data_IF_065203760655
#
_entry.id   IF_065203760655
#
_cell.length_a   1.000
_cell.length_b   1.000
_cell.length_c   1.000
_cell.angle_alpha   90.00
_cell.angle_beta   90.00
_cell.angle_gamma   90.00
#
_symmetry.space_group_name_H-M   'P 1'
#
loop_
_entity.id
_entity.type
_entity.pdbx_description
1 polymer ?
#
# COMPACT_ATOMS: atom_id res chain seq x y z
N UNK A 1 -7.14 -11.76 -22.44
CA UNK A 1 -5.48 -11.05 -22.37
C UNK A 1 -5.39 -10.77 -21.10
N UNK A 2 -3.85 -11.14 -20.63
CA UNK A 2 -3.62 -10.97 -19.40
C UNK A 2 -3.56 -9.83 -18.60
N UNK A 3 -4.50 -9.28 -17.85
CA UNK A 3 -4.49 -8.18 -17.28
C UNK A 3 -2.88 -8.07 -16.05
N UNK A 4 -1.84 -8.31 -16.57
CA UNK A 4 -0.74 -8.15 -15.40
C UNK A 4 0.51 -7.17 -15.36
N UNK A 5 0.48 -6.64 -14.72
CA UNK A 5 2.04 -5.65 -14.48
C UNK A 5 3.01 -6.70 -14.35
N UNK A 6 4.36 -6.83 -14.26
CA UNK A 6 5.32 -7.61 -14.11
C UNK A 6 6.95 -6.82 -14.12
N UNK A 7 7.40 -6.83 -13.16
CA UNK A 7 8.38 -6.04 -13.01
C UNK A 7 9.70 -7.48 -12.52
N UNK A 8 10.64 -7.03 -12.77
CA UNK A 8 11.71 -8.26 -12.69
C UNK A 8 12.66 -7.68 -11.36
N UNK A 9 12.56 -7.01 -10.55
CA UNK A 9 12.99 -6.47 -9.55
C UNK A 9 12.36 -5.88 -8.60
N UNK A 10 13.12 -6.14 -7.22
CA UNK A 10 12.55 -5.48 -6.39
C UNK A 10 12.32 -3.56 -6.18
N UNK A 11 11.22 -3.26 -5.77
CA UNK A 11 11.38 -1.16 -5.53
C UNK A 11 12.45 -0.88 -4.89
N UNK A 12 13.36 -0.02 -5.40
CA UNK A 12 14.81 0.61 -5.18
C UNK A 12 15.23 1.90 -5.39
N UNK A 13 14.15 2.23 -5.58
CA UNK A 13 14.38 4.14 -6.01
C UNK A 13 14.42 4.68 -4.54
N UNK A 14 15.72 4.94 -3.95
CA UNK A 14 16.44 5.76 -2.96
C UNK A 14 15.50 7.27 -2.84
N UNK A 15 15.24 6.89 -1.26
CA UNK A 15 13.80 8.36 -0.89
C UNK A 15 12.81 7.99 -1.61
N UNK A 16 12.68 7.19 -2.91
CA UNK A 16 11.30 7.87 -3.29
C UNK A 16 10.28 5.90 -3.69
N UNK A 17 10.46 4.92 -2.56
CA UNK A 17 10.23 3.55 -3.03
C UNK A 17 8.76 3.60 -3.11
N UNK A 18 7.53 4.37 -2.56
CA UNK A 18 6.42 4.52 -2.93
C UNK A 18 5.91 4.54 -4.58
N UNK A 19 6.92 5.39 -4.95
CA UNK A 19 6.50 5.25 -6.91
C UNK A 19 6.76 4.22 -7.30
N UNK A 20 7.59 3.26 -6.70
CA UNK A 20 7.77 1.93 -7.29
C UNK A 20 6.83 0.42 -6.84
N UNK A 21 6.39 0.63 -5.70
CA UNK A 21 5.58 0.27 -4.84
C UNK A 21 4.41 -0.47 -5.89
N UNK A 22 3.88 -2.03 -5.80
CA UNK A 22 2.71 -2.56 -6.49
C UNK A 22 1.84 -2.50 -5.75
N UNK A 23 0.74 -1.71 -5.84
CA UNK A 23 -0.63 -1.37 -5.21
C UNK A 23 -1.45 -2.51 -4.83
N UNK A 24 -2.59 -2.34 -4.00
CA UNK A 24 -3.12 -3.37 -3.86
C UNK A 24 -4.43 -2.58 -2.93
N UNK A 25 -5.69 -2.80 -3.44
CA UNK A 25 -6.79 -1.96 -2.18
C UNK A 25 -8.18 -3.21 -2.45
N UNK A 26 -8.42 -2.31 -1.32
CA UNK A 26 -10.45 -2.76 -1.56
C UNK A 26 -11.13 -1.71 -1.90
N UNK A 27 -10.51 -0.46 -1.97
CA UNK A 27 -11.36 0.93 -2.04
C UNK A 27 -11.69 1.87 -0.79
N UNK A 28 -11.32 0.79 0.75
CA UNK A 28 -11.44 1.40 1.83
C UNK A 28 -9.99 1.32 2.66
N UNK A 29 -9.75 0.00 2.69
CA UNK A 29 -8.50 -0.85 2.50
C UNK A 29 -7.20 -0.77 1.55
N UNK A 30 -6.10 -0.56 1.51
CA UNK A 30 -4.81 -1.12 0.52
C UNK A 30 -3.37 -0.83 1.01
N UNK A 31 -2.72 -1.07 -0.14
CA UNK A 31 -1.47 -0.77 0.52
C UNK A 31 -0.45 -0.89 -0.67
N UNK A 32 0.89 -0.81 -0.85
CA UNK A 32 2.07 -1.32 -1.87
C UNK A 32 3.29 -2.20 -1.00
N UNK A 33 2.99 -3.01 -1.85
CA UNK A 33 4.47 -4.35 -2.27
C UNK A 33 5.17 -3.86 -2.61
N UNK A 34 6.25 -3.59 -2.21
CA UNK A 34 7.63 -3.36 -2.46
C UNK A 34 8.56 -4.23 -2.98
N UNK A 35 8.14 -5.74 -2.15
CA UNK A 35 8.90 -7.24 -3.18
C UNK A 35 10.33 -7.32 -2.59
N UNK A 36 11.00 -6.31 -1.52
CA UNK A 36 12.41 -7.27 -1.22
C UNK A 36 12.50 -8.62 -0.88
N UNK A 37 13.32 -9.12 -0.88
CA UNK A 37 13.21 -10.30 -0.65
C UNK A 37 13.52 -10.70 0.92
N UNK A 38 14.90 -9.67 1.29
CA UNK A 38 15.13 -10.12 3.03
C UNK A 38 14.69 -9.16 3.81
N UNK A 39 14.60 -7.77 3.47
CA UNK A 39 13.65 -6.95 4.66
C UNK A 39 11.93 -6.26 3.89
N UNK A 40 11.48 -6.94 3.53
CA UNK A 40 10.18 -6.68 3.33
C UNK A 40 9.38 -5.77 4.00
N UNK A 41 8.94 -4.77 3.25
CA UNK A 41 7.74 -3.74 3.77
C UNK A 41 6.18 -4.08 2.73
N UNK A 42 5.70 -4.12 3.69
CA UNK A 42 3.86 -4.11 2.76
C UNK A 42 3.32 -2.74 3.59
N UNK A 43 3.27 -1.38 3.18
CA UNK A 43 2.71 -0.61 3.88
C UNK A 43 1.22 -0.56 3.32
N UNK A 44 0.48 -0.08 4.35
CA UNK A 44 -0.67 -0.24 4.92
C UNK A 44 -1.11 0.60 4.62
N UNK A 45 -2.28 1.17 3.85
CA UNK A 45 -2.94 2.62 3.91
C UNK A 45 -4.59 2.44 4.60
N UNK A 46 -4.99 3.49 5.05
CA UNK A 46 -6.40 3.22 4.83
C UNK A 46 -7.23 4.70 4.21
N UNK A 47 -8.04 5.03 3.23
CA UNK A 47 -8.72 5.85 3.00
C UNK A 47 -8.93 7.17 3.73
N UNK A 48 -9.40 6.90 4.63
CA UNK A 48 -9.68 7.90 5.60
C UNK A 48 -8.85 8.41 6.72
N UNK A 49 -7.62 7.61 6.71
CA UNK A 49 -6.60 8.40 7.99
C UNK A 49 -5.58 9.36 6.76
N UNK A 50 -5.98 10.78 7.26
CA UNK A 50 -5.40 11.96 7.04
C UNK A 50 -4.60 12.78 8.18
N UNK A 51 -3.46 13.44 8.19
CA UNK A 51 -3.08 14.13 8.74
C UNK A 51 -2.87 15.54 8.30
N UNK A 52 -2.65 16.25 9.00
CA UNK A 52 -2.94 17.45 8.82
C UNK A 52 -4.32 18.30 9.34
N UNK A 53 -4.25 19.21 8.17
CA UNK A 53 -5.88 20.02 8.86
C UNK A 53 -5.59 21.27 10.06
N UNK A 54 -5.86 22.26 9.51
CA UNK A 54 -6.37 23.34 10.84
C UNK A 54 -7.76 23.18 10.52
N UNK A 55 -8.68 23.39 11.35
CA UNK A 55 -9.47 24.03 11.50
C UNK A 55 -10.01 25.60 12.03
N UNK A 56 -9.24 26.23 10.44
CA UNK A 56 -9.16 27.62 9.95
C UNK A 56 -9.78 27.97 9.04
N UNK A 57 -10.96 29.10 9.33
CA UNK A 57 -11.81 28.86 8.46
C UNK A 57 -10.97 29.77 7.24
N UNK A 58 -11.46 30.18 5.79
CA UNK A 58 -10.46 30.66 4.78
C UNK A 58 -10.57 32.57 4.94
N UNK A 59 -9.75 32.57 5.11
CA UNK A 59 -10.39 34.55 5.22
C UNK A 59 -10.95 34.97 4.31
N UNK A 60 -11.28 35.83 4.33
CA UNK A 60 -12.10 36.51 3.46
C UNK A 60 -11.06 37.47 2.67
N UNK A 61 -10.73 36.63 1.97
CA UNK A 61 -9.53 38.19 0.66
C UNK A 61 -10.72 38.63 -0.76
N UNK A 62 -11.90 38.80 -0.66
CA UNK A 62 -12.94 39.14 -2.30
C UNK A 62 -12.17 40.16 -2.69
N UNK A 63 -11.81 41.42 -1.87
CA UNK A 63 -11.35 42.40 -2.31
C UNK A 63 -10.08 42.23 -3.45
N UNK A 64 -9.59 41.63 -3.59
CA UNK A 64 -8.35 40.99 -4.24
C UNK A 64 -9.13 40.32 -5.66
N UNK A 65 -10.16 39.92 -5.70
CA UNK A 65 -10.39 39.02 -7.04
C UNK A 65 -10.51 40.13 -7.78
N UNK A 66 -10.89 41.01 -8.43
CA UNK A 66 -11.05 42.41 -9.53
C UNK A 66 -9.14 42.07 -10.04
N UNK A 67 -8.61 42.50 -8.74
CA UNK A 67 -6.95 42.36 -9.26
C UNK A 67 -6.51 40.79 -9.95
N UNK A 68 -7.48 39.90 -9.33
CA UNK A 68 -6.61 38.16 -9.69
C UNK A 68 -7.25 38.42 -10.98
N UNK A 69 -8.58 38.68 -11.12
CA UNK A 69 -8.92 38.46 -12.95
C UNK A 69 -8.24 39.48 -14.02
N UNK A 70 -7.87 40.74 -13.60
CA UNK A 70 -7.37 41.74 -14.68
C UNK A 70 -5.81 41.18 -15.37
N UNK A 71 -5.17 40.48 -13.78
CA UNK A 71 -3.86 39.69 -14.48
C UNK A 71 -4.05 38.60 -14.89
N UNK A 72 -5.35 37.77 -15.03
CA UNK A 72 -5.69 36.41 -15.73
C UNK A 72 -6.07 36.98 -17.17
N UNK A 73 -7.01 38.32 -17.51
CA UNK A 73 -7.17 38.50 -18.61
C UNK A 73 -5.93 39.20 -19.35
N UNK A 74 -4.95 39.45 -18.84
CA UNK A 74 -3.44 39.95 -19.04
C UNK A 74 -2.52 38.90 -19.27
N UNK A 75 -2.63 37.43 -18.96
CA UNK A 75 -2.52 36.35 -19.68
C UNK A 75 -1.11 35.90 -18.64
N UNK A 76 -1.53 36.66 -17.35
CA UNK A 76 -0.45 36.49 -16.28
C UNK A 76 -1.09 36.03 -15.26
N UNK A 77 -1.23 34.15 -15.08
CA UNK A 77 -1.07 34.04 -14.15
C UNK A 77 -0.26 33.64 -12.63
N UNK A 78 0.99 33.82 -13.04
CA UNK A 78 2.09 33.63 -11.61
C UNK A 78 1.43 34.87 -10.93
N UNK A 79 1.70 36.55 -11.71
CA UNK A 79 0.81 37.53 -10.75
C UNK A 79 -0.44 37.58 -10.25
N UNK A 80 -1.44 36.65 -11.00
CA UNK A 80 -2.82 36.74 -10.14
C UNK A 80 -2.92 35.89 -8.78
N UNK A 81 -1.28 34.45 -8.63
CA UNK A 81 -1.60 33.77 -7.64
C UNK A 81 -0.73 34.60 -6.58
N UNK A 82 -0.02 35.47 -7.29
CA UNK A 82 0.65 36.11 -6.14
C UNK A 82 -0.27 36.90 -5.23
N UNK A 83 -0.98 37.61 -5.58
CA UNK A 83 -1.86 38.40 -5.12
C UNK A 83 -2.83 38.11 -4.03
N UNK A 84 -3.43 36.60 -4.27
CA UNK A 84 -4.13 35.62 -3.91
C UNK A 84 -3.59 35.33 -2.70
N UNK A 85 -1.99 34.55 -3.26
CA UNK A 85 -1.61 33.95 -2.04
C UNK A 85 -1.02 34.56 -0.93
N UNK A 86 -0.56 36.29 -1.31
CA UNK A 86 0.00 37.16 -0.44
C UNK A 86 -0.92 37.41 0.83
N UNK A 87 -1.86 37.80 0.00
CA UNK A 87 -3.15 38.41 0.61
C UNK A 87 -3.82 37.45 1.91
N UNK A 88 -4.06 36.06 1.40
CA UNK A 88 -4.18 35.15 2.41
C UNK A 88 -3.36 34.66 3.31
N UNK A 89 -1.71 34.64 3.14
CA UNK A 89 -0.83 34.87 4.10
C UNK A 89 -1.19 36.11 4.88
N UNK A 90 -1.22 37.75 4.24
CA UNK A 90 -1.27 38.66 5.71
C UNK A 90 -2.48 38.32 6.30
N UNK A 91 -3.11 38.24 5.99
CA UNK A 91 -4.33 37.29 6.64
C UNK A 91 -4.19 36.08 7.78
N UNK A 92 -3.07 35.81 7.58
CA UNK A 92 -2.96 34.53 8.67
C UNK A 92 -3.17 33.15 8.29
N UNK A 93 -3.50 33.01 6.92
CA UNK A 93 -3.89 31.82 6.82
C UNK A 93 -2.38 31.43 5.98
N UNK A 94 -1.73 30.69 6.36
CA UNK A 94 -0.56 29.77 5.99
C UNK A 94 -0.75 28.91 4.85
N UNK A 95 -2.07 27.91 4.33
CA UNK A 95 -2.73 26.48 4.00
C UNK A 95 -3.15 25.73 5.01
N UNK A 96 -3.88 24.88 4.27
CA UNK A 96 -4.37 24.18 5.39
C UNK A 96 -3.50 22.84 4.50
N UNK A 97 -2.48 22.01 4.82
CA UNK A 97 -2.56 20.64 3.81
C UNK A 97 -2.61 19.58 4.59
N UNK A 98 -4.04 19.05 4.01
CA UNK A 98 -3.77 17.23 4.41
C UNK A 98 -2.95 16.60 3.84
N UNK A 99 -2.90 15.69 3.95
CA UNK A 99 -1.97 14.01 3.22
C UNK A 99 -2.02 12.69 3.81
N UNK A 100 -2.50 12.26 3.29
CA UNK A 100 -2.29 10.60 3.27
C UNK A 100 -1.71 9.89 4.51
N UNK A 101 -1.68 9.39 5.41
CA UNK A 101 -0.85 8.92 6.45
C UNK A 101 -0.80 7.62 6.19
N UNK A 102 0.40 6.64 5.82
CA UNK A 102 -0.05 4.94 5.98
C UNK A 102 -0.41 5.11 8.03
N UNK A 103 -1.32 3.44 7.57
CA UNK A 103 -1.38 2.96 8.82
C UNK A 103 -0.21 2.39 9.60
N UNK A 104 0.71 1.21 8.95
CA UNK A 104 2.08 0.50 9.32
C UNK A 104 2.30 0.10 8.40
N UNK A 105 3.40 -0.92 8.28
CA UNK A 105 3.93 -1.69 7.33
C UNK A 105 3.98 -2.95 8.34
N UNK A 106 3.63 -4.09 7.51
CA UNK A 106 3.74 -5.31 7.77
C UNK A 106 5.14 -5.42 7.47
N UNK A 107 6.37 -6.15 8.31
CA UNK A 107 7.44 -5.73 7.99
C UNK A 107 8.00 -7.38 8.22
N UNK A 108 8.75 -8.13 7.22
CA UNK A 108 9.14 -9.41 7.18
C UNK A 108 10.70 -9.05 6.95
N UNK A 109 11.38 -9.80 7.65
CA UNK A 109 12.86 -10.21 7.54
C UNK A 109 13.35 -11.26 7.99
N UNK A 110 14.22 -11.86 6.86
CA UNK A 110 14.70 -12.95 7.00
C UNK A 110 15.90 -13.22 6.34
N UNK A 111 17.05 -14.06 6.48
CA UNK A 111 18.29 -14.47 5.58
C UNK A 111 18.40 -14.98 4.38
N UNK A 112 19.37 -14.40 3.75
CA UNK A 112 19.71 -15.16 2.27
C UNK A 112 19.75 -16.47 2.83
N UNK A 113 19.28 -17.57 1.84
CA UNK A 113 19.67 -18.89 2.13
C UNK A 113 21.35 -19.21 1.08
N UNK A 114 20.49 -18.45 -0.23
CA UNK A 114 21.31 -18.49 -1.81
C UNK A 114 20.78 -17.76 -2.38
N UNK A 115 21.98 -17.19 -2.87
CA UNK A 115 21.54 -16.12 -4.53
C UNK A 115 20.05 -16.41 -4.68
N UNK A 116 19.62 -15.53 -5.26
CA UNK A 116 18.60 -15.67 -6.19
C UNK A 116 18.26 -15.64 -7.56
N UNK A 117 17.15 -15.93 -7.90
CA UNK A 117 17.13 -16.01 -9.11
C UNK A 117 15.73 -15.96 -9.30
N UNK A 118 15.65 -15.80 -10.81
CA UNK A 118 14.15 -15.86 -11.59
C UNK A 118 12.54 -14.80 -10.65
N UNK A 119 13.77 -14.03 -9.92
CA UNK A 119 12.62 -12.83 -9.65
C UNK A 119 11.13 -12.10 -10.38
N UNK A 120 10.18 -12.05 -9.48
CA UNK A 120 9.05 -11.47 -10.49
C UNK A 120 7.84 -10.98 -9.36
N UNK A 121 7.67 -9.28 -9.41
CA UNK A 121 6.69 -8.74 -8.77
C UNK A 121 5.47 -8.68 -9.82
N UNK A 122 4.30 -9.07 -9.43
CA UNK A 122 3.40 -9.08 -10.58
C UNK A 122 1.88 -8.56 -9.74
N UNK A 123 1.37 -7.21 -10.59
CA UNK A 123 -0.04 -6.83 -9.74
C UNK A 123 -1.18 -7.53 -11.45
N UNK A 124 -2.02 -8.67 -10.42
CA UNK A 124 -2.66 -9.51 -11.13
C UNK A 124 -3.79 -8.85 -11.37
N UNK A 125 -4.44 -7.35 -12.16
CA UNK A 125 -5.29 -6.36 -12.38
C UNK A 125 -6.67 -7.09 -12.14
N UNK A 126 -7.02 -8.15 -12.71
CA UNK A 126 -8.36 -9.05 -13.01
C UNK A 126 -8.83 -9.82 -11.60
N UNK A 127 -7.51 -9.73 -10.85
CA UNK A 127 -7.70 -10.62 -9.49
C UNK A 127 -7.41 -9.75 -8.20
N UNK A 128 -6.92 -8.56 -8.59
CA UNK A 128 -6.57 -7.67 -7.30
C UNK A 128 -5.10 -7.89 -5.98
N UNK A 129 -5.07 -9.05 -6.37
CA UNK A 129 -3.66 -9.69 -5.81
C UNK A 129 -2.11 -8.86 -6.28
N UNK A 130 -1.59 -9.23 -5.90
CA UNK A 130 -0.50 -8.33 -5.94
C UNK A 130 1.00 -9.80 -5.32
N UNK A 131 1.65 -9.93 -6.25
CA UNK A 131 2.57 -11.58 -6.01
C UNK A 131 3.93 -11.07 -6.00
N UNK A 132 5.08 -11.50 -5.13
CA UNK A 132 6.01 -11.63 -5.36
C UNK A 132 6.66 -12.77 -5.56
N UNK A 133 7.41 -13.57 -6.50
CA UNK A 133 8.11 -15.21 -6.51
C UNK A 133 9.68 -14.89 -6.59
N UNK A 134 10.37 -15.84 -6.38
CA UNK A 134 11.64 -16.29 -6.69
C UNK A 134 12.19 -17.51 -6.15
N UNK A 135 13.32 -17.79 -7.11
CA UNK A 135 13.86 -18.92 -6.50
C UNK A 135 14.93 -18.68 -5.44
N UNK A 136 16.01 -19.69 -4.65
CA UNK A 136 16.92 -19.72 -4.12
C UNK A 136 17.44 -21.27 -3.97
N UNK A 137 18.12 -21.91 -4.83
CA UNK A 137 18.79 -22.80 -5.37
C UNK A 137 17.39 -23.76 -6.17
N UNK A 138 17.10 -24.88 -5.34
CA UNK A 138 16.12 -25.60 -5.56
C UNK A 138 14.41 -25.18 -4.74
N UNK A 139 14.46 -24.26 -3.75
CA UNK A 139 13.48 -23.63 -3.48
C UNK A 139 12.83 -22.36 -3.96
N UNK A 140 11.56 -22.60 -4.12
CA UNK A 140 11.05 -21.73 -4.84
C UNK A 140 9.77 -21.06 -3.85
N UNK A 141 10.01 -19.72 -3.48
CA UNK A 141 9.17 -18.98 -2.56
C UNK A 141 8.24 -18.09 -3.09
N UNK A 142 6.91 -17.94 -2.94
CA UNK A 142 5.75 -16.78 -2.99
C UNK A 142 5.01 -16.13 -2.54
N UNK A 143 5.30 -14.99 -2.25
CA UNK A 143 4.33 -14.19 -1.51
C UNK A 143 2.90 -13.54 -2.12
N UNK A 144 1.40 -13.77 -1.62
CA UNK A 144 0.70 -12.93 -2.44
C UNK A 144 -0.37 -12.11 -1.07
N UNK A 145 -0.08 -10.79 -1.46
CA UNK A 145 -1.41 -10.13 -1.01
C UNK A 145 -2.58 -9.52 -1.65
N UNK A 146 -3.53 -9.16 -1.08
CA UNK A 146 -4.56 -8.57 -0.96
C UNK A 146 -5.62 -7.95 -0.13
N UNK A 147 -6.09 -6.86 -0.62
CA UNK A 147 -7.23 -6.65 0.68
C UNK A 147 -8.59 -7.01 0.30
N UNK A 148 -9.53 -7.80 1.19
CA UNK A 148 -10.64 -8.18 0.69
C UNK A 148 -11.84 -7.07 0.60
N UNK A 149 -12.56 -7.31 -0.73
CA UNK A 149 -13.56 -6.34 -1.26
C UNK A 149 -14.76 -6.42 -0.22
N UNK A 150 -14.95 -7.57 0.40
CA UNK A 150 -15.84 -8.29 1.29
C UNK A 150 -15.78 -7.48 2.95
N UNK A 151 -14.82 -7.79 3.38
CA UNK A 151 -14.43 -7.67 4.52
C UNK A 151 -13.52 -6.19 4.59
N UNK A 152 -12.61 -6.36 4.00
CA UNK A 152 -11.85 -5.18 4.38
C UNK A 152 -10.64 -5.54 4.89
N UNK A 153 -10.31 -6.85 5.10
CA UNK A 153 -9.22 -7.77 5.99
C UNK A 153 -7.88 -7.71 4.46
N UNK A 154 -6.88 -7.34 5.07
CA UNK A 154 -5.46 -7.31 4.36
C UNK A 154 -5.14 -8.86 4.47
N UNK A 155 -5.03 -9.64 3.35
CA UNK A 155 -4.82 -11.51 3.35
C UNK A 155 -2.97 -11.24 3.12
N UNK A 156 -2.36 -11.69 3.64
CA UNK A 156 -0.95 -11.83 3.15
C UNK A 156 -0.49 -13.66 3.33
N UNK A 157 -0.29 -14.00 1.81
CA UNK A 157 -0.08 -15.67 2.36
C UNK A 157 1.91 -15.33 2.11
N UNK A 158 2.13 -16.28 2.46
CA UNK A 158 3.96 -16.91 2.22
C UNK A 158 4.25 -17.86 1.97
N UNK A 159 4.50 -18.91 1.00
CA UNK A 159 4.67 -19.78 1.00
C UNK A 159 6.06 -20.24 0.44
N UNK A 160 6.41 -21.50 0.81
CA UNK A 160 7.69 -22.44 0.16
C UNK A 160 7.59 -23.68 -0.64
N UNK A 161 8.38 -23.54 -1.52
CA UNK A 161 8.10 -24.99 -2.20
C UNK A 161 9.33 -25.25 -2.29
N UNK A 162 10.40 -27.28 -1.82
CA UNK A 162 11.41 -27.58 -1.81
C UNK A 162 12.35 -26.73 -1.17
N UNK A 163 12.00 -26.13 -0.13
CA UNK A 163 12.22 -25.21 0.95
C UNK A 163 11.47 -24.78 2.38
N UNK A 164 12.20 -23.79 3.24
CA UNK A 164 11.25 -23.55 4.84
C UNK A 164 11.69 -21.93 4.53
N UNK A 165 10.45 -21.64 5.21
CA UNK A 165 10.65 -20.69 5.41
C UNK A 165 10.97 -20.12 7.07
N UNK A 166 12.15 -19.29 7.42
CA UNK A 166 12.85 -18.66 8.48
C UNK A 166 12.71 -17.22 8.32
N UNK A 167 11.60 -16.66 9.08
CA UNK A 167 11.79 -15.14 9.01
C UNK A 167 10.89 -14.67 10.68
N UNK A 168 11.55 -13.35 10.80
CA UNK A 168 10.50 -12.73 11.76
C UNK A 168 9.93 -11.76 10.93
N UNK A 169 8.58 -11.17 11.60
CA UNK A 169 7.11 -10.40 11.18
C UNK A 169 6.74 -9.45 12.51
N UNK A 170 7.01 -8.81 12.11
CA UNK A 170 6.05 -7.83 12.85
C UNK A 170 5.35 -6.36 12.56
N UNK A 171 4.65 -5.58 13.06
CA UNK A 171 4.11 -4.26 12.58
C UNK A 171 4.96 -3.27 13.21
N UNK A 172 5.03 -2.59 12.41
CA UNK A 172 5.90 -0.66 12.54
C UNK A 172 4.94 0.51 11.32
N UNK A 173 6.13 1.04 11.79
CA UNK A 173 5.89 2.09 10.70
C UNK A 173 7.40 2.58 10.18
N UNK A 174 7.61 2.64 8.70
CA UNK A 174 8.81 2.53 7.92
C UNK A 174 9.64 4.02 8.17
N UNK A 175 10.96 4.66 8.26
CA UNK A 175 11.39 5.50 9.24
C UNK A 175 10.67 6.87 8.84
N UNK A 176 10.63 8.03 9.82
CA UNK A 176 10.23 9.43 9.80
C UNK A 176 10.37 10.25 8.90
N UNK A 177 12.11 9.51 8.49
CA UNK A 177 12.82 10.86 7.31
C UNK A 177 12.15 10.75 5.84
N UNK A 178 12.02 9.39 5.47
CA UNK A 178 10.76 9.39 4.03
C UNK A 178 9.34 10.00 4.24
N UNK A 179 8.89 10.13 5.37
CA UNK A 179 7.73 10.50 5.81
C UNK A 179 8.14 11.93 6.33
N UNK A 180 8.99 13.00 5.47
CA UNK A 180 9.12 14.50 5.70
C UNK A 180 8.53 15.07 7.11
N UNK A 181 9.71 14.58 8.36
CA UNK A 181 9.79 14.75 9.06
C UNK A 181 8.80 14.84 10.09
N UNK A 182 7.66 14.38 9.84
CA UNK A 182 6.24 14.13 10.55
C UNK A 182 6.73 13.00 11.67
N UNK A 183 7.21 13.71 13.12
CA UNK A 183 6.60 12.77 14.14
C UNK A 183 5.12 12.32 14.21
N UNK A 184 5.02 10.94 14.35
CA UNK A 184 3.90 10.27 14.39
C UNK A 184 3.52 9.97 16.17
N UNK A 185 2.60 10.83 16.95
CA UNK A 185 2.55 10.63 18.74
C UNK A 185 1.93 9.40 19.02
N UNK A 186 2.71 8.86 20.13
CA UNK A 186 2.25 7.54 20.73
C UNK A 186 2.37 5.98 19.90
N UNK A 187 3.62 6.18 19.36
CA UNK A 187 3.41 5.04 18.30
C UNK A 187 4.19 3.92 18.97
N UNK A 188 3.28 2.35 19.12
CA UNK A 188 3.02 1.32 19.80
C UNK A 188 3.14 -0.13 18.67
N UNK A 189 4.12 -0.75 18.85
CA UNK A 189 4.15 -1.89 18.23
C UNK A 189 4.21 -2.51 19.30
N UNK A 190 3.87 -4.27 19.26
CA UNK A 190 3.68 -5.32 20.36
C UNK A 190 3.24 -6.86 19.74
N UNK A 191 3.84 -7.71 19.83
CA UNK A 191 3.34 -8.94 19.60
C UNK A 191 2.68 -10.09 21.33
N UNK A 192 1.36 -11.30 21.20
CA UNK A 192 0.97 -11.78 21.88
C UNK A 192 0.13 -12.57 21.28
N UNK A 193 0.94 -14.30 21.53
CA UNK A 193 0.66 -15.27 20.82
C UNK A 193 0.58 -15.36 19.50
N UNK A 194 -0.05 -15.51 18.43
CA UNK A 194 -0.47 -15.79 17.68
C UNK A 194 -0.71 -13.59 16.81
N UNK A 195 -0.16 -12.87 17.57
CA UNK A 195 -1.20 -11.55 17.56
C UNK A 195 -0.07 -10.41 16.97
N UNK A 196 -0.11 -9.47 16.41
CA UNK A 196 0.87 -8.51 16.21
C UNK A 196 -0.14 -7.26 16.27
N UNK A 197 0.23 -6.08 16.84
CA UNK A 197 -0.31 -5.12 17.03
C UNK A 197 0.53 -3.80 16.70
N UNK A 198 -0.41 -2.76 16.18
CA UNK A 198 0.61 -1.23 16.06
C UNK A 198 -0.64 -0.53 16.46
N UNK A 199 -0.18 0.82 17.17
CA UNK A 199 -1.14 1.65 17.19
C UNK A 199 -0.45 3.21 17.43
N UNK A 200 -0.81 4.19 16.85
CA UNK A 200 -0.22 5.42 17.28
C UNK A 200 -1.66 6.39 17.17
N UNK A 201 -1.41 7.59 17.78
CA UNK A 201 -2.46 8.91 17.52
C UNK A 201 -2.66 9.64 16.66
N UNK A 202 -4.07 9.61 16.03
CA UNK A 202 -3.62 10.80 14.96
C UNK A 202 -4.36 11.90 15.50
N UNK A 203 -3.67 13.37 15.86
CA UNK A 203 -3.56 14.57 15.64
C UNK A 203 -4.82 15.03 15.09
N UNK A 204 -4.99 14.67 13.81
CA UNK A 204 -5.62 15.91 13.10
C UNK A 204 -7.19 15.74 13.26
N UNK A 205 -7.88 17.23 12.59
CA UNK A 205 -9.06 17.51 13.15
C UNK A 205 -9.92 16.71 12.91
N UNK A 206 -9.72 16.31 11.62
CA UNK A 206 -10.84 15.57 10.78
C UNK A 206 -10.93 14.10 10.99
N UNK A 207 -10.12 13.39 12.24
CA UNK A 207 -10.64 11.97 12.55
C UNK A 207 -9.56 11.92 13.88
N UNK A 208 -9.29 12.87 14.91
CA UNK A 208 -8.89 12.94 16.09
C UNK A 208 -8.79 11.40 16.72
N UNK A 209 -8.10 10.81 17.15
CA UNK A 209 -7.54 9.59 18.25
C UNK A 209 -6.80 8.90 17.97
N UNK A 210 -6.81 7.14 18.16
CA UNK A 210 -5.63 6.18 18.10
C UNK A 210 -6.42 5.60 16.62
N UNK A 211 -5.74 5.20 15.93
CA UNK A 211 -5.31 4.09 15.01
C UNK A 211 -4.59 2.98 15.33
N UNK A 212 -5.07 1.94 14.58
CA UNK A 212 -3.97 1.29 14.22
C UNK A 212 -4.48 -0.20 13.27
N UNK A 213 -3.13 -1.36 13.85
CA UNK A 213 -3.75 -2.36 12.93
C UNK A 213 -3.68 -3.79 14.37
N UNK A 214 -4.21 -4.64 13.95
CA UNK A 214 -3.79 -5.96 14.63
C UNK A 214 -3.51 -7.19 13.36
N UNK A 215 -2.92 -7.76 13.29
CA UNK A 215 -2.63 -8.86 12.60
C UNK A 215 -2.54 -10.43 13.16
N UNK A 216 -2.91 -10.99 12.62
CA UNK A 216 -3.09 -12.30 13.09
C UNK A 216 -2.33 -13.38 12.38
N UNK A 217 -1.52 -14.40 13.04
CA UNK A 217 -0.86 -15.14 12.02
C UNK A 217 -0.85 -16.61 12.58
N UNK A 218 -0.57 -17.10 11.09
CA UNK A 218 -1.20 -18.91 10.80
C UNK A 218 -0.07 -19.88 10.43
N UNK A 219 0.65 -20.53 10.98
CA UNK A 219 1.81 -21.54 10.29
C UNK A 219 2.01 -22.56 10.43
N UNK A 220 2.44 -23.50 9.42
CA UNK A 220 2.65 -24.33 9.91
C UNK A 220 4.09 -24.88 10.42
N UNK A 221 4.86 -24.36 10.65
CA UNK A 221 6.38 -24.24 11.27
C UNK A 221 6.40 -23.69 12.30
N UNK A 222 7.23 -23.70 13.76
CA UNK A 222 7.03 -23.31 14.72
C UNK A 222 7.82 -21.74 14.85
N UNK A 223 6.59 -21.10 16.02
CA UNK A 223 7.12 -20.07 15.93
C UNK A 223 7.46 -19.51 17.85
N UNK A 224 7.83 -18.47 17.86
CA UNK A 224 8.56 -17.67 19.42
C UNK A 224 7.73 -16.33 18.88
N UNK A 225 6.97 -15.55 20.37
CA UNK A 225 7.03 -14.49 19.92
C UNK A 225 7.69 -13.54 21.27
N UNK A 226 8.88 -12.57 20.95
CA UNK A 226 9.65 -11.82 21.63
C UNK A 226 9.72 -11.01 21.20
N UNK A 227 10.18 -9.28 22.02
CA UNK A 227 10.46 -7.87 21.83
C UNK A 227 9.40 -7.46 20.37
N UNK A 228 7.76 -7.30 20.75
CA UNK A 228 7.22 -6.78 19.83
C UNK A 228 7.27 -8.11 18.31
N UNK A 229 7.97 -8.93 17.93
CA UNK A 229 7.86 -9.54 16.92
C UNK A 229 7.86 -11.41 17.02
N UNK A 230 6.82 -11.91 15.64
CA UNK A 230 6.77 -12.85 15.94
C UNK A 230 8.12 -13.64 14.79
N UNK A 231 8.75 -14.88 15.73
CA UNK A 231 10.27 -15.45 14.42
C UNK A 231 9.45 -16.56 14.64
N UNK A 232 9.43 -16.77 13.14
CA UNK A 232 9.10 -18.42 12.59
C UNK A 232 9.73 -19.18 11.76
N UNK A 233 9.85 -20.46 12.00
CA UNK A 233 11.06 -21.37 11.86
C UNK A 233 10.37 -22.73 11.25
N UNK A 234 10.86 -23.12 10.07
CA UNK A 234 11.46 -24.37 9.18
C UNK A 234 9.75 -24.17 8.69
N UNK A 235 9.02 -23.19 8.64
CA UNK A 235 7.38 -23.18 7.98
C UNK A 235 7.37 -23.37 6.36
N UNK A 236 6.42 -24.06 5.61
CA UNK A 236 6.41 -24.12 4.28
C UNK A 236 5.22 -23.37 3.90
N UNK A 237 4.16 -23.01 5.11
CA UNK A 237 3.33 -21.46 4.85
C UNK A 237 3.37 -21.00 5.92
N UNK A 238 2.95 -19.54 5.79
CA UNK A 238 2.31 -18.43 6.67
C UNK A 238 1.49 -17.97 5.99
N UNK A 239 0.04 -17.33 6.80
CA UNK A 239 -1.12 -16.98 6.70
C UNK A 239 -0.83 -15.95 7.25
N UNK A 240 -0.85 -14.70 6.78
CA UNK A 240 -1.15 -13.40 7.95
C UNK A 240 -2.34 -12.60 7.89
N UNK A 241 -3.49 -12.11 8.29
CA UNK A 241 -5.05 -11.48 8.39
C UNK A 241 -4.52 -10.51 8.91
N UNK A 242 -4.97 -8.87 8.36
CA UNK A 242 -4.94 -7.95 9.21
C UNK A 242 -5.80 -7.06 8.80
N UNK A 243 -6.63 -6.59 10.91
CA UNK A 243 -7.56 -5.57 10.27
C UNK A 243 -6.93 -3.80 10.77
N UNK A 244 -7.70 -3.01 9.83
CA UNK A 244 -7.26 -1.71 10.53
C UNK A 244 -8.46 -1.00 11.05
N UNK A 245 -7.92 -0.64 12.20
CA UNK A 245 -8.76 0.59 13.42
C UNK A 245 -8.64 1.88 13.00
N UNK A 246 -9.81 2.76 13.23
CA UNK A 246 -9.41 4.47 13.53
C UNK A 246 -10.67 4.85 13.86
N UNK A 247 -9.88 6.04 14.65
CA UNK A 247 -10.77 6.66 15.72
C UNK A 247 -11.44 6.15 16.64
N UNK A 248 -10.49 4.87 17.48
CA UNK A 248 -10.87 3.78 18.33
C UNK A 248 -10.04 3.96 19.39
N UNK A 249 -10.77 3.75 20.50
CA UNK A 249 -9.03 3.93 21.68
C UNK A 249 -8.26 2.36 21.77
N UNK A 250 -7.26 2.59 21.81
CA UNK A 250 -6.39 1.44 21.41
C UNK A 250 -6.79 -0.04 22.01
N UNK A 251 -7.14 0.01 23.08
CA UNK A 251 -6.85 -1.76 23.79
C UNK A 251 -8.83 -2.46 23.15
N UNK A 252 -9.73 -1.35 23.00
CA UNK A 252 -11.00 -1.54 22.29
C UNK A 252 -10.74 -1.78 20.50
N UNK A 253 -10.02 -1.22 20.30
CA UNK A 253 -9.66 -1.26 18.99
C UNK A 253 -8.76 -2.68 18.86
N UNK A 254 -7.91 -3.11 19.66
CA UNK A 254 -7.53 -4.48 19.71
C UNK A 254 -8.27 -5.52 19.94
N UNK A 255 -8.85 -5.49 21.21
CA UNK A 255 -9.92 -6.53 21.13
C UNK A 255 -10.69 -6.87 20.19
N UNK A 256 -11.75 -5.60 19.49
CA UNK A 256 -12.66 -6.10 18.51
C UNK A 256 -11.79 -6.36 17.29
N UNK A 257 -10.62 -6.34 16.50
CA UNK A 257 -9.87 -6.61 15.64
C UNK A 257 -9.40 -7.79 15.88
N UNK A 258 -8.87 -8.36 17.06
CA UNK A 258 -8.87 -10.15 17.56
C UNK A 258 -10.09 -10.87 17.49
N UNK A 259 -10.90 -10.50 18.07
CA UNK A 259 -12.70 -10.79 17.66
C UNK A 259 -12.72 -11.70 16.17
N UNK A 260 -12.54 -9.80 15.71
CA UNK A 260 -12.89 -10.28 13.96
C UNK A 260 -11.80 -11.00 13.31
N UNK A 261 -11.03 -11.05 13.20
CA UNK A 261 -9.43 -11.70 13.04
C UNK A 261 -9.83 -13.36 13.89
N UNK A 262 -10.29 -14.09 14.35
CA UNK A 262 -10.66 -14.69 14.71
C UNK A 262 -11.70 -15.83 13.97
N UNK A 263 -12.39 -15.13 13.48
CA UNK A 263 -13.43 -15.45 13.03
C UNK A 263 -13.72 -15.52 11.05
N UNK A 264 -12.21 -14.48 10.62
CA UNK A 264 -11.97 -14.55 9.61
C UNK A 264 -11.83 -15.50 8.62
N UNK A 265 -12.55 -15.84 7.30
CA UNK A 265 -12.54 -17.18 6.67
C UNK A 265 -10.89 -17.17 6.37
N UNK A 266 -10.83 -18.41 5.67
CA UNK A 266 -9.69 -19.19 4.95
C UNK A 266 -8.82 -17.87 3.48
N UNK A 267 -7.54 -17.99 3.87
CA UNK A 267 -7.31 -17.65 2.66
C UNK A 267 -7.83 -17.48 1.18
N UNK A 268 -7.83 -19.04 1.16
CA UNK A 268 -8.71 -19.31 -0.32
C UNK A 268 -10.06 -18.44 0.05
N UNK A 269 -10.84 -19.28 0.90
CA UNK A 269 -12.44 -18.29 1.00
C UNK A 269 -12.67 -17.25 0.56
N UNK A 270 -11.75 -15.99 1.28
CA UNK A 270 -11.35 -14.79 1.13
C UNK A 270 -11.17 -14.42 -0.33
N UNK A 271 -10.11 -15.09 -0.80
CA UNK A 271 -9.93 -14.67 -2.20
C UNK A 271 -10.57 -14.84 -3.42
N UNK A 272 -11.25 -16.43 -3.17
CA UNK A 272 -12.48 -16.51 -3.89
C UNK A 272 -13.44 -15.11 -3.82
N UNK A 273 -14.43 -15.23 -2.87
CA UNK A 273 -15.09 -13.65 -2.46
C UNK A 273 -14.66 -12.11 -3.28
N UNK A 274 -13.29 -12.03 -2.88
CA UNK A 274 -13.01 -10.80 -3.01
C UNK A 274 -12.38 -10.74 -4.62
N UNK A 275 -12.04 -12.06 -5.61
CA UNK A 275 -12.01 -12.27 -7.21
C UNK A 275 -14.04 -12.12 -7.59
N UNK A 276 -14.92 -12.40 -6.87
CA UNK A 276 -16.33 -12.36 -6.98
C UNK A 276 -16.71 -10.82 -7.24
N UNK A 277 -16.39 -10.14 -6.35
CA UNK A 277 -16.32 -8.75 -6.23
C UNK A 277 -15.37 -8.34 -7.06
N UNK A 278 -14.09 -8.51 -7.39
CA UNK A 278 -13.30 -7.41 -8.12
C UNK A 278 -13.48 -7.62 -9.45
N UNK A 279 -13.35 -9.12 -9.81
CA UNK A 279 -13.18 -9.19 -11.11
C UNK A 279 -14.30 -8.55 -12.12
N UNK A 280 -15.37 -8.82 -11.86
CA UNK A 280 -16.90 -7.97 -12.68
C UNK A 280 -16.22 -6.39 -12.80
N UNK A 281 -16.13 -5.53 -11.46
CA UNK A 281 -15.91 -4.17 -11.90
C UNK A 281 -14.43 -3.79 -12.33
N UNK A 282 -13.77 -4.57 -12.76
CA UNK A 282 -12.34 -4.61 -13.72
C UNK A 282 -12.77 -5.17 -15.22
N UNK A 283 -13.49 -5.93 -15.01
CA UNK A 283 -13.74 -6.42 -16.48
C UNK A 283 -15.29 -6.10 -17.45
N UNK A 284 -15.60 -4.93 -16.74
CA UNK A 284 -16.83 -4.30 -17.01
C UNK A 284 -16.49 -3.14 -18.12
N UNK A 285 -15.22 -2.94 -18.43
CA UNK A 285 -14.88 -2.64 -19.85
C UNK A 285 -13.52 -3.00 -20.48
N UNK A 286 -13.26 -3.49 -21.23
CA UNK A 286 -11.70 -4.03 -21.92
C UNK A 286 -11.92 -2.73 -23.40
N UNK A 287 -10.35 -2.55 -23.49
CA UNK A 287 -9.58 -1.65 -24.43
C UNK A 287 -8.60 -2.58 -24.92
N UNK A 288 -8.84 -3.01 -26.41
CA UNK A 288 -7.34 -3.41 -27.00
C UNK A 288 -7.39 -3.02 -28.20
N UNK A 289 -6.43 -2.70 -28.34
CA UNK A 289 -5.90 -2.08 -29.64
C UNK A 289 -4.10 -2.70 -30.29
N UNK A 290 -3.69 -3.79 -29.81
CA UNK A 290 -2.25 -4.15 -29.67
C UNK A 290 -2.76 -6.07 -30.02
N UNK A 291 -1.47 -6.37 -30.89
CA UNK A 291 -1.76 -7.78 -31.15
C UNK A 291 -1.91 -8.65 -30.11
N UNK A 292 -2.35 -9.55 -29.77
CA UNK A 292 -3.36 -10.90 -28.61
C UNK A 292 -1.97 -11.51 -28.94
N UNK A 293 -1.18 -11.49 -29.38
CA UNK A 293 0.64 -12.39 -29.38
C UNK A 293 1.47 -12.06 -28.65
N UNK A 294 1.75 -11.29 -28.49
CA UNK A 294 2.59 -10.37 -28.09
C UNK A 294 2.62 -10.03 -26.44
N UNK A 295 3.67 -10.46 -25.84
CA UNK A 295 3.17 -10.54 -24.15
C UNK A 295 4.80 -10.11 -23.87
N UNK A 296 4.82 -8.98 -23.39
CA UNK A 296 6.23 -7.87 -23.22
C UNK A 296 5.57 -7.59 -21.27
N UNK A 297 7.07 -7.69 -20.61
CA UNK A 297 7.04 -7.27 -19.71
C UNK A 297 7.33 -5.21 -19.36
N UNK A 298 6.86 -4.75 -18.00
CA UNK A 298 6.92 -3.81 -17.82
C UNK A 298 8.08 -2.95 -18.37
N UNK A 299 9.45 -3.58 -18.09
CA UNK A 299 10.70 -3.16 -18.56
C UNK A 299 10.89 -2.94 -19.70
N UNK A 300 10.11 -3.89 -20.60
CA UNK A 300 10.46 -3.85 -21.96
C UNK A 300 9.87 -3.18 -23.01
N UNK A 301 8.77 -2.91 -22.35
CA UNK A 301 7.71 -1.86 -22.68
C UNK A 301 8.12 -0.39 -22.91
N UNK A 302 8.47 -0.13 -21.21
CA UNK A 302 9.07 0.94 -21.11
C UNK A 302 10.33 1.32 -21.41
N UNK A 303 11.42 0.71 -21.75
CA UNK A 303 12.64 0.40 -22.63
C UNK A 303 12.24 0.96 -23.92
N UNK A 304 11.59 -0.01 -24.59
CA UNK A 304 11.16 -0.01 -25.94
C UNK A 304 10.52 1.83 -26.78
N UNK A 305 9.81 2.19 -25.30
CA UNK A 305 8.43 3.33 -25.16
C UNK A 305 9.86 4.77 -25.45
N UNK A 306 11.17 4.74 -24.71
CA UNK A 306 12.07 5.56 -24.39
C UNK A 306 12.53 6.02 -26.21
N UNK A 307 12.85 5.12 -26.81
CA UNK A 307 13.32 4.71 -28.01
C UNK A 307 12.09 5.09 -29.28
N UNK A 308 11.61 4.25 -28.59
CA UNK A 308 10.20 4.03 -30.22
C UNK A 308 8.89 4.91 -29.57
N UNK A 309 8.91 5.82 -28.75
CA UNK A 309 7.83 5.86 -28.18
C UNK A 309 6.57 4.78 -27.60
N UNK A 310 5.73 5.55 -27.00
CA UNK A 310 4.89 4.46 -26.58
C UNK A 310 3.70 3.45 -27.41
N UNK A 311 4.15 2.26 -27.19
CA UNK A 311 3.53 0.87 -28.28
C UNK A 311 2.07 0.81 -28.04
N UNK A 312 1.45 0.26 -28.77
CA UNK A 312 -0.43 -0.03 -28.43
C UNK A 312 -0.15 -0.90 -27.02
N UNK A 313 1.03 -2.02 -27.11
CA UNK A 313 0.73 -2.51 -26.04
C UNK A 313 0.93 -2.11 -24.35
N UNK A 314 1.94 -1.11 -24.54
CA UNK A 314 1.92 -0.19 -23.38
C UNK A 314 0.91 0.72 -22.74
N UNK A 315 0.28 1.17 -24.31
CA UNK A 315 -1.19 1.77 -23.90
C UNK A 315 -2.48 1.47 -23.67
N UNK A 316 -2.57 0.17 -23.77
CA UNK A 316 -3.44 -0.79 -23.45
C UNK A 316 -3.09 -1.28 -21.46
N UNK A 317 -1.76 -1.72 -21.32
CA UNK A 317 -1.30 -1.74 -20.04
C UNK A 317 -2.11 -0.37 -18.89
N UNK A 318 -1.17 0.46 -19.81
CA UNK A 318 -1.52 1.89 -18.84
C UNK A 318 -3.31 2.16 -18.62
N UNK A 319 -4.05 2.24 -19.70
CA UNK A 319 -5.14 2.09 -19.34
C UNK A 319 -5.59 1.29 -18.57
N UNK A 320 -5.59 0.02 -18.31
CA UNK A 320 -5.60 -1.24 -17.52
C UNK A 320 -5.16 -1.18 -16.67
N UNK A 321 -4.54 -0.53 -16.29
CA UNK A 321 -3.70 0.27 -14.77
C UNK A 321 -4.19 1.57 -14.08
N UNK A 322 -4.99 2.21 -14.87
CA UNK A 322 -5.80 3.14 -14.83
C UNK A 322 -7.10 2.98 -13.95
N UNK A 323 -7.75 1.94 -14.90
CA UNK A 323 -9.02 1.36 -14.04
C UNK A 323 -8.92 0.43 -12.95
N UNK A 324 -7.65 -0.19 -12.64
CA UNK A 324 -7.52 -0.39 -12.08
C UNK A 324 -7.06 -0.15 -10.82
N UNK A 325 -6.71 1.24 -10.62
CA UNK A 325 -6.71 2.12 -9.40
C UNK A 325 -7.86 2.65 -8.79
N UNK A 326 -8.84 2.62 -9.49
CA UNK A 326 -10.17 3.01 -9.36
C UNK A 326 -11.23 2.29 -9.08
#
# INVERSE_FOLDING_TARGET
MQHTLTMRYPAAWHGDMWREGAPFGSGTVGGLVYGSLWHEYICINHAKLWRGGKDSPLPDVHDKLPLVRRYLDERNPRAADRVLTDALREAGYDGDTTFPSPVCDIRLSRRANASYRSYRREVHMDTGVVSVSWREGDAVYRREVFASRESHLVYLRYTAQNGTIDTKIWLDLHDPETLGKTEIPDRKSGADGAYLTYAARNDSVYLPGDYGAVAKIATDGAYTCENGKISVSGATAITLVLRVFLATPRESGYKESMEILDAAPSYETALSAHVALHGPLFSGVDFSISDPSKHRTNDELLADAQDNGASAELVEKLYAYGRYLF
#
